data_IF_294057652836
#
_entry.id   IF_294057652836
#
_cell.length_a   1.000
_cell.length_b   1.000
_cell.length_c   1.000
_cell.angle_alpha   90.00
_cell.angle_beta   90.00
_cell.angle_gamma   90.00
#
_symmetry.space_group_name_H-M   'P 1'
#
loop_
_entity.id
_entity.type
_entity.pdbx_description
1 polymer ?
#
# COMPACT_ATOMS: atom_id res chain seq x y z
N UNK A 1 27.71 9.42 -17.39
CA UNK A 1 27.00 8.82 -15.99
C UNK A 1 25.74 9.42 -16.41
N UNK A 2 24.61 8.40 -15.98
CA UNK A 2 23.13 8.91 -16.05
C UNK A 2 23.38 9.74 -14.45
N UNK A 3 22.48 10.88 -14.85
CA UNK A 3 22.25 11.43 -13.50
C UNK A 3 20.74 11.00 -12.73
N UNK A 4 21.77 11.33 -11.30
CA UNK A 4 20.16 10.82 -10.50
C UNK A 4 18.42 11.35 -10.81
N UNK A 5 17.62 10.69 -10.86
CA UNK A 5 16.48 10.37 -11.43
C UNK A 5 15.55 10.42 -9.85
N UNK A 6 14.54 11.32 -9.05
CA UNK A 6 14.09 10.85 -8.30
C UNK A 6 12.88 10.30 -8.47
N UNK A 7 12.38 10.59 -9.92
CA UNK A 7 11.15 9.76 -10.11
C UNK A 7 11.56 8.57 -10.17
N UNK A 8 12.11 7.86 -10.97
CA UNK A 8 12.92 6.50 -11.52
C UNK A 8 13.26 6.23 -9.69
N UNK A 9 13.49 7.29 -9.33
CA UNK A 9 14.22 6.08 -7.71
C UNK A 9 12.69 6.09 -6.78
N UNK A 10 11.81 6.81 -6.66
CA UNK A 10 10.85 6.60 -6.20
C UNK A 10 10.11 5.31 -6.81
N UNK A 11 10.23 5.16 -8.01
CA UNK A 11 9.09 4.27 -8.89
C UNK A 11 9.68 2.68 -8.66
N UNK A 12 10.94 2.78 -8.62
CA UNK A 12 11.89 1.60 -8.13
C UNK A 12 11.53 0.97 -7.09
N UNK A 13 11.12 2.08 -5.48
CA UNK A 13 10.91 1.63 -4.16
C UNK A 13 9.70 1.57 -4.02
N UNK A 14 8.63 2.03 -4.44
CA UNK A 14 7.08 1.28 -4.53
C UNK A 14 7.44 -0.05 -4.86
N UNK A 15 7.64 0.05 -6.44
CA UNK A 15 7.81 -1.07 -6.83
C UNK A 15 8.25 -2.54 -6.33
N UNK A 16 9.28 -2.47 -5.82
CA UNK A 16 10.41 -3.67 -4.58
C UNK A 16 9.47 -3.40 -2.98
N UNK A 17 8.17 -2.28 -3.20
CA UNK A 17 7.51 -2.66 -1.91
C UNK A 17 6.51 -3.83 -1.61
N UNK A 18 5.95 -3.92 -3.42
CA UNK A 18 4.54 -4.89 -3.43
C UNK A 18 5.41 -5.57 -3.97
N UNK A 19 5.44 -7.14 -2.89
CA UNK A 19 6.06 -7.95 -3.11
C UNK A 19 5.23 -9.13 -2.32
N UNK A 20 5.50 -10.58 -2.47
CA UNK A 20 4.70 -11.86 -1.91
C UNK A 20 5.79 -13.05 -2.05
N UNK A 21 6.62 -13.00 -0.58
CA UNK A 21 7.01 -14.26 -0.25
C UNK A 21 5.96 -15.12 0.59
N UNK A 22 6.38 -16.70 -0.44
CA UNK A 22 5.34 -17.83 -0.27
C UNK A 22 6.28 -18.56 0.49
N UNK A 23 7.45 -18.27 1.12
CA UNK A 23 8.19 -19.09 2.00
C UNK A 23 7.50 -18.74 3.71
N UNK A 24 7.28 -17.38 3.42
CA UNK A 24 7.62 -17.01 4.78
C UNK A 24 5.81 -16.67 4.66
N UNK A 25 4.84 -16.24 3.59
CA UNK A 25 3.61 -16.07 3.68
C UNK A 25 3.44 -14.62 3.93
N UNK A 26 4.51 -13.65 3.53
CA UNK A 26 4.43 -12.53 3.96
C UNK A 26 4.01 -11.71 2.47
N UNK A 27 3.70 -10.54 2.81
CA UNK A 27 2.99 -9.58 1.83
C UNK A 27 3.64 -8.04 2.07
N UNK A 28 4.15 -7.38 0.76
CA UNK A 28 4.60 -6.10 1.05
C UNK A 28 3.09 -5.53 0.60
N UNK A 29 2.88 -4.46 1.34
CA UNK A 29 2.01 -3.40 1.13
C UNK A 29 2.53 -2.22 0.75
N UNK A 30 1.98 -1.05 0.18
CA UNK A 30 1.99 -0.19 0.30
C UNK A 30 1.08 0.83 0.37
N UNK A 31 0.49 2.19 1.42
CA UNK A 31 -0.63 2.50 1.50
C UNK A 31 -0.30 3.76 1.48
N UNK A 32 -1.31 4.50 0.72
CA UNK A 32 -1.22 6.08 0.77
C UNK A 32 -2.20 7.18 1.58
N UNK A 33 -1.71 7.61 2.71
CA UNK A 33 -2.51 8.50 3.57
C UNK A 33 -2.65 9.61 3.33
N UNK A 34 -3.86 10.27 3.77
CA UNK A 34 -4.13 11.69 3.74
C UNK A 34 -4.20 12.09 5.05
N UNK A 35 -3.24 13.16 5.59
CA UNK A 35 -3.09 13.13 6.49
C UNK A 35 -3.45 14.31 6.73
N UNK A 36 -4.75 14.92 5.97
CA UNK A 36 -6.26 16.12 6.44
C UNK A 36 -6.79 15.23 7.11
N UNK A 37 -7.14 13.86 7.35
CA UNK A 37 -7.96 13.14 7.61
C UNK A 37 -7.15 12.01 9.03
N UNK A 38 -6.65 12.00 8.44
CA UNK A 38 -5.25 11.07 9.47
C UNK A 38 -6.00 9.44 8.84
N UNK A 39 -6.51 9.50 7.67
CA UNK A 39 -6.44 8.07 7.02
C UNK A 39 -5.75 7.18 6.07
N UNK A 40 -5.75 5.76 5.87
CA UNK A 40 -5.33 5.47 4.76
C UNK A 40 -6.09 5.32 3.59
N UNK A 41 -5.71 5.47 2.58
CA UNK A 41 -6.88 6.46 1.49
C UNK A 41 -6.74 5.14 0.24
N UNK A 42 -5.62 4.70 -0.04
CA UNK A 42 -5.29 3.98 -0.81
C UNK A 42 -4.93 2.49 -0.06
N UNK A 43 -4.96 1.39 -0.92
CA UNK A 43 -3.90 0.31 -0.29
C UNK A 43 -3.36 -0.69 -1.82
N UNK A 44 -2.26 -1.04 -2.02
CA UNK A 44 -1.79 -1.56 -2.81
C UNK A 44 -0.86 -2.76 -2.76
N UNK A 45 -1.18 -3.99 -2.75
CA UNK A 45 -0.49 -5.56 -2.19
C UNK A 45 -0.70 -6.17 -3.38
N UNK A 46 0.14 -7.07 -3.76
CA UNK A 46 0.10 -8.37 -4.02
C UNK A 46 -1.08 -9.68 -3.94
N UNK A 47 -1.96 -9.55 -5.20
CA UNK A 47 -2.93 -10.85 -4.71
C UNK A 47 -2.29 -12.64 -5.10
N UNK A 48 -1.91 -13.24 -4.23
CA UNK A 48 -1.42 -14.68 -4.78
C UNK A 48 -2.71 -15.61 -5.40
N UNK A 49 -4.06 -15.30 -4.74
CA UNK A 49 -5.00 -15.78 -5.66
C UNK A 49 -5.62 -14.89 -7.43
N UNK A 50 -5.21 -13.77 -7.35
CA UNK A 50 -5.39 -13.66 -8.65
C UNK A 50 -3.85 -13.14 -9.86
N UNK A 51 -2.78 -13.49 -8.60
CA UNK A 51 -1.38 -13.17 -9.63
C UNK A 51 -1.02 -12.33 -10.15
N UNK A 52 -2.16 -10.90 -9.63
CA UNK A 52 -1.84 -9.71 -9.85
C UNK A 52 -1.47 -8.64 -8.87
N UNK A 53 -1.20 -7.32 -9.31
CA UNK A 53 -0.76 -6.12 -7.83
C UNK A 53 -2.43 -5.55 -8.21
N UNK A 54 -2.74 -5.46 -6.96
CA UNK A 54 -4.35 -5.02 -7.03
C UNK A 54 -3.98 -3.52 -6.02
N UNK A 55 -4.62 -2.19 -6.43
CA UNK A 55 -5.23 -0.96 -6.32
C UNK A 55 -6.01 -0.98 -5.77
N UNK A 56 -6.45 -0.58 -4.26
CA UNK A 56 -8.18 -0.40 -3.74
C UNK A 56 -7.59 0.88 -3.35
N UNK A 57 -9.37 1.35 -3.26
CA UNK A 57 -9.53 2.76 -2.38
C UNK A 57 -10.32 2.45 -1.38
N UNK A 58 -10.08 2.59 0.15
CA UNK A 58 -10.74 2.83 0.84
C UNK A 58 -12.02 3.34 0.97
N UNK A 59 -13.23 2.51 1.92
CA UNK A 59 -14.39 3.16 1.61
C UNK A 59 -14.93 3.55 3.28
N UNK A 60 -14.44 2.54 4.19
CA UNK A 60 -14.67 2.79 5.38
C UNK A 60 -13.17 2.16 6.06
N UNK A 61 -13.31 2.55 7.34
CA UNK A 61 -11.62 2.83 8.01
C UNK A 61 -12.47 2.73 9.63
N UNK A 62 -11.75 2.68 10.54
CA UNK A 62 -11.90 1.48 11.83
C UNK A 62 -11.78 2.90 12.74
N UNK A 63 -12.38 2.68 13.75
CA UNK A 63 -12.40 3.79 14.56
C UNK A 63 -10.66 4.48 15.44
N UNK A 64 -10.52 5.45 15.30
CA UNK A 64 -8.93 5.79 15.72
C UNK A 64 -9.09 6.89 16.53
N UNK A 65 -8.48 6.60 17.54
CA UNK A 65 -8.11 7.83 18.66
C UNK A 65 -6.73 7.84 18.91
N UNK A 66 -6.25 8.97 18.61
CA UNK A 66 -4.80 8.86 18.95
C UNK A 66 -4.56 9.35 20.15
N UNK A 67 -2.78 8.72 20.58
CA UNK A 67 -2.09 8.53 21.56
C UNK A 67 -2.13 7.24 22.63
N UNK A 68 -2.94 6.18 21.87
CA UNK A 68 -2.84 5.18 22.14
C UNK A 68 -1.63 4.32 21.99
N UNK A 69 -0.99 3.25 22.90
CA UNK A 69 0.06 2.57 22.55
C UNK A 69 0.47 1.90 21.33
N UNK A 70 -0.60 1.54 20.57
CA UNK A 70 -0.75 0.85 19.30
C UNK A 70 -1.00 2.06 17.97
N UNK A 71 -0.81 3.32 18.30
CA UNK A 71 -0.79 4.50 17.65
C UNK A 71 0.04 4.34 16.13
N UNK A 72 -0.69 4.05 15.20
CA UNK A 72 0.43 4.22 13.57
C UNK A 72 0.04 5.59 13.03
N UNK A 73 -0.24 6.47 14.17
CA UNK A 73 -0.80 7.75 13.30
C UNK A 73 -1.92 8.46 12.25
N UNK A 74 -2.32 7.20 11.59
CA UNK A 74 -3.71 7.33 11.39
C UNK A 74 -4.48 5.68 11.23
N UNK A 75 -5.76 6.27 11.32
CA UNK A 75 -6.81 4.85 11.05
C UNK A 75 -6.63 4.05 9.82
N UNK A 76 -6.83 2.63 9.47
CA UNK A 76 -6.60 2.03 8.90
C UNK A 76 -7.99 1.84 8.11
N UNK A 77 -8.29 1.07 6.64
CA UNK A 77 -9.39 0.81 6.27
C UNK A 77 -9.52 -0.49 6.53
N UNK A 78 -10.73 -0.73 6.82
CA UNK A 78 -11.82 -1.89 7.10
C UNK A 78 -12.23 -2.26 5.86
N UNK A 79 -12.59 -1.67 5.02
CA UNK A 79 -13.34 -1.65 3.62
C UNK A 79 -13.09 -0.91 2.80
N UNK A 80 -12.98 -1.76 1.42
CA UNK A 80 -12.38 -0.92 0.25
C UNK A 80 -12.85 -2.01 -1.49
N UNK A 81 -12.46 -0.86 -2.06
CA UNK A 81 -13.04 -0.74 -3.76
C UNK A 81 -11.99 -1.12 -4.60
N UNK A 82 -12.02 -2.26 -5.77
CA UNK A 82 -10.68 -2.65 -6.27
C UNK A 82 -11.02 -1.42 -7.32
N UNK A 83 -10.18 -0.35 -7.02
CA UNK A 83 -9.77 0.38 -8.23
C UNK A 83 -8.92 0.12 -9.65
N UNK A 84 -8.27 -0.77 -9.84
CA UNK A 84 -7.16 -1.39 -10.54
C UNK A 84 -6.76 -2.59 -10.53
N UNK A 85 -6.38 -3.30 -11.52
CA UNK A 85 -5.34 -4.58 -11.09
C UNK A 85 -4.39 -4.25 -12.17
N UNK A 86 -3.11 -4.77 -12.09
CA UNK A 86 -2.07 -4.67 -12.71
C UNK A 86 -0.84 -6.29 -12.75
N UNK A 87 -0.77 -6.31 -14.06
CA UNK A 87 0.15 -6.79 -14.17
C UNK A 87 2.03 -7.46 -13.56
N UNK A 88 2.10 -6.01 -13.47
CA UNK A 88 3.47 -5.83 -12.97
C UNK A 88 3.34 -4.69 -11.74
N UNK A 89 4.60 -4.91 -10.52
CA UNK A 89 4.88 -4.08 -9.89
C UNK A 89 4.70 -2.61 -10.25
N UNK A 90 5.53 -2.30 -11.11
CA UNK A 90 6.08 -1.56 -12.33
C UNK A 90 4.70 -0.49 -12.75
N UNK A 91 3.94 -0.79 -13.04
CA UNK A 91 2.35 -0.19 -13.87
C UNK A 91 1.81 0.02 -12.22
N UNK A 92 1.41 -0.67 -11.39
CA UNK A 92 0.86 -0.18 -9.81
C UNK A 92 1.57 0.80 -9.36
N UNK A 93 3.12 0.78 -9.45
CA UNK A 93 4.19 2.09 -8.87
C UNK A 93 3.44 3.21 -9.62
N UNK A 94 3.43 3.21 -10.84
CA UNK A 94 2.75 4.19 -11.71
C UNK A 94 1.62 4.64 -11.31
N UNK A 95 0.87 4.47 -10.95
CA UNK A 95 -0.75 4.61 -10.62
C UNK A 95 -0.60 5.14 -9.06
N UNK A 96 0.10 4.33 -8.71
CA UNK A 96 0.39 5.33 -7.10
C UNK A 96 0.76 6.40 -6.93
N UNK A 97 1.76 6.35 -7.54
CA UNK A 97 2.85 8.13 -8.13
C UNK A 97 1.69 8.68 -8.27
N UNK A 98 0.74 8.55 -9.70
CA UNK A 98 -0.38 9.36 -9.85
C UNK A 98 -1.12 9.91 -8.96
N UNK A 99 -1.54 8.81 -8.19
CA UNK A 99 -2.97 8.42 -6.95
C UNK A 99 -1.92 10.15 -5.90
N UNK A 100 -0.87 9.56 -5.47
CA UNK A 100 -0.21 10.01 -4.33
C UNK A 100 -0.29 11.61 -5.18
N UNK A 101 0.07 12.03 -5.80
CA UNK A 101 0.79 13.24 -6.80
C UNK A 101 -1.20 14.19 -6.88
N UNK A 102 -1.95 13.29 -7.23
CA UNK A 102 -3.20 13.83 -7.57
C UNK A 102 -4.53 14.08 -6.30
N UNK A 103 -4.10 13.45 -5.01
CA UNK A 103 -4.98 13.52 -3.91
C UNK A 103 -3.87 14.00 -2.58
N UNK A 104 -2.08 14.34 -2.87
CA UNK A 104 -1.75 14.78 -1.58
C UNK A 104 -1.67 13.97 -0.51
N UNK A 105 -1.48 12.44 -1.16
CA UNK A 105 -1.62 11.85 -0.09
C UNK A 105 0.27 11.30 0.14
N UNK A 106 0.22 11.06 1.54
CA UNK A 106 2.07 10.20 1.91
C UNK A 106 1.70 8.92 1.95
N UNK A 107 2.92 7.84 1.08
CA UNK A 107 3.25 6.68 1.32
C UNK A 107 3.56 6.05 2.86
N UNK A 108 2.75 4.92 3.04
CA UNK A 108 3.32 4.13 4.23
C UNK A 108 3.63 2.32 3.74
N UNK A 109 4.68 1.88 4.07
CA UNK A 109 4.99 0.88 3.76
C UNK A 109 4.58 -0.31 5.40
N UNK A 110 4.15 -1.27 4.83
CA UNK A 110 3.39 -1.97 5.49
C UNK A 110 3.77 -3.95 5.62
N UNK A 111 4.06 -4.53 6.06
CA UNK A 111 4.39 -5.71 6.17
C UNK A 111 3.68 -6.92 6.55
N UNK A 112 2.37 -7.26 6.42
CA UNK A 112 1.41 -8.51 6.55
C UNK A 112 2.15 -9.74 6.26
N UNK A 113 1.66 -10.51 6.92
CA UNK A 113 2.09 -12.05 7.34
C UNK A 113 0.81 -12.88 7.55
N UNK A 114 0.29 -13.62 6.93
CA UNK A 114 -0.74 -14.51 6.94
C UNK A 114 -0.13 -15.49 8.63
N UNK A 115 -1.17 -14.76 9.56
CA UNK A 115 -1.74 -15.61 10.36
C UNK A 115 -1.80 -17.29 10.64
N UNK A 116 -0.65 -18.02 11.10
CA UNK A 116 -0.88 -19.50 10.79
C UNK A 116 -1.60 -19.31 12.10
N UNK A 117 -3.04 -19.95 11.73
CA UNK A 117 -3.89 -20.77 12.97
C UNK A 117 -3.00 -21.33 13.39
N UNK A 118 -2.66 -21.52 14.97
CA UNK A 118 -2.13 -22.00 16.13
C UNK A 118 -3.92 -22.69 16.14
N UNK A 119 -3.53 -23.88 15.63
CA UNK A 119 -4.03 -25.16 16.04
C UNK A 119 -3.84 -25.83 16.75
#
# INVERSE_FOLDING_TARGET
MMSFDPDEFARQLIAESLFYDAEYDALGTLSLIDLTTSRESIIAAYSPEEEMFVVELATEWEEYEPGQEDDIGYALAVDSDEIGSYSTADDAADVLISKARELNLVPSMTMLFSEEEIN
#
